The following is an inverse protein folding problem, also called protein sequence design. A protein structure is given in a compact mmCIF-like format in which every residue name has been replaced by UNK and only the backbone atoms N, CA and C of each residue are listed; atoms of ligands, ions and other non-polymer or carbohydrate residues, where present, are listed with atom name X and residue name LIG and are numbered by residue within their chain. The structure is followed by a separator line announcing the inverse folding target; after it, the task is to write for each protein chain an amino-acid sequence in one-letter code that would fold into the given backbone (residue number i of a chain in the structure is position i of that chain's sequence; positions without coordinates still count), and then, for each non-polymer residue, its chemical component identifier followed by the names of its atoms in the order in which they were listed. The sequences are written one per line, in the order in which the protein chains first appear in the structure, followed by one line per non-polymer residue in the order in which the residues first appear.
data_IF_032039535708
#
_entry.id   IF_032039535708
#
_cell.length_a   1.000
_cell.length_b   1.000
_cell.length_c   1.000
_cell.angle_alpha   90.00
_cell.angle_beta   90.00
_cell.angle_gamma   90.00
#
_symmetry.space_group_name_H-M   'P 1'
#
loop_
_entity.id
_entity.type
_entity.pdbx_description
1 polymer ?
#
# COMPACT_ATOMS: atom_id res chain seq x y z
N UNK A 1 -3.31 -18.87 -4.48
CA UNK A 1 -3.28 -18.31 -2.66
C UNK A 1 -3.22 -16.69 -2.55
N UNK A 2 -4.40 -16.77 -1.71
CA UNK A 2 -4.71 -14.57 -1.41
C UNK A 2 -3.80 -15.22 0.19
N UNK A 3 -3.03 -13.76 0.23
CA UNK A 3 -2.19 -13.48 1.46
C UNK A 3 -2.33 -12.47 2.25
N UNK A 4 -2.40 -12.65 3.81
CA UNK A 4 -2.98 -11.30 4.36
C UNK A 4 -0.97 -10.75 4.83
N UNK A 5 -0.71 -8.88 4.08
CA UNK A 5 0.30 -8.71 4.85
C UNK A 5 0.33 -7.70 5.84
N UNK A 6 1.06 -7.77 6.44
CA UNK A 6 0.46 -6.76 7.52
C UNK A 6 1.95 -5.90 7.61
N UNK A 7 1.53 -4.63 7.26
CA UNK A 7 2.15 -3.45 7.11
C UNK A 7 2.55 -2.31 8.42
N UNK A 8 3.53 -1.97 8.90
CA UNK A 8 3.37 -0.70 9.07
C UNK A 8 3.40 0.45 8.25
N UNK A 9 2.75 1.68 8.28
CA UNK A 9 2.53 2.91 7.78
C UNK A 9 2.33 4.11 8.69
N UNK A 10 3.27 5.24 8.67
CA UNK A 10 2.91 6.55 9.48
C UNK A 10 1.52 7.00 8.37
N UNK A 11 0.70 7.18 9.26
CA UNK A 11 -0.21 7.93 8.73
C UNK A 11 -0.50 9.37 9.12
N UNK A 12 -1.16 10.52 8.70
CA UNK A 12 -1.76 11.49 8.84
C UNK A 12 -0.90 12.84 9.28
N UNK A 13 -1.10 13.93 10.06
CA UNK A 13 -0.09 15.06 10.30
C UNK A 13 0.65 14.49 11.46
N UNK A 14 0.42 13.84 12.76
CA UNK A 14 0.89 13.25 13.62
C UNK A 14 2.17 11.69 13.29
N UNK A 15 2.13 11.35 12.11
CA UNK A 15 2.97 10.72 12.20
C UNK A 15 2.73 9.25 12.32
N UNK A 16 1.32 8.85 13.12
CA UNK A 16 1.08 8.09 14.03
C UNK A 16 1.52 6.75 13.29
N UNK A 17 2.41 5.74 14.07
CA UNK A 17 2.18 4.38 13.58
C UNK A 17 1.61 3.33 13.99
N UNK A 18 0.99 2.89 12.67
CA UNK A 18 -0.45 1.78 11.92
C UNK A 18 -0.08 1.00 11.50
N UNK A 19 -0.88 -0.14 11.86
CA UNK A 19 -0.66 -1.37 11.69
C UNK A 19 -1.56 -1.84 10.69
N UNK A 20 -1.61 -2.26 9.24
CA UNK A 20 -2.84 -2.18 8.03
C UNK A 20 -2.57 -3.62 7.83
N UNK A 21 -3.60 -4.19 7.45
CA UNK A 21 -3.88 -5.46 6.45
C UNK A 21 -4.08 -5.84 5.19
N UNK A 22 -2.94 -5.66 4.38
CA UNK A 22 -2.79 -5.66 2.63
C UNK A 22 -3.34 -6.99 2.33
N UNK A 23 -4.63 -7.09 1.42
CA UNK A 23 -4.72 -8.72 1.03
C UNK A 23 -4.15 -8.54 -0.45
N UNK A 24 -3.17 -9.45 -0.59
CA UNK A 24 -2.27 -9.68 -1.46
C UNK A 24 -2.57 -11.01 -2.26
N UNK A 25 -2.82 -10.69 -3.52
CA UNK A 25 -3.36 -12.24 -4.35
C UNK A 25 -1.96 -12.42 -4.82
N UNK A 26 -1.88 -13.62 -4.84
CA UNK A 26 0.02 -14.31 -5.62
C UNK A 26 1.26 -13.94 -4.99
N UNK A 27 1.24 -13.67 -3.65
CA UNK A 27 2.29 -13.27 -3.24
C UNK A 27 3.08 -14.24 -2.91
N UNK A 28 3.73 -14.67 -3.96
CA UNK A 28 4.07 -16.09 -4.13
C UNK A 28 6.17 -15.84 -3.84
N UNK A 29 6.43 -14.61 -4.46
CA UNK A 29 8.28 -14.52 -4.14
C UNK A 29 8.36 -13.47 -3.16
N UNK A 30 9.61 -13.56 -2.57
CA UNK A 30 10.57 -12.73 -2.20
C UNK A 30 11.75 -11.99 -2.96
N UNK A 31 12.04 -11.18 -2.75
CA UNK A 31 12.93 -11.00 -4.01
C UNK A 31 14.11 -9.17 -3.21
N UNK A 32 15.04 -9.89 -3.35
CA UNK A 32 16.02 -8.48 -2.51
C UNK A 32 16.60 -7.87 -4.06
N UNK A 33 16.23 -6.68 -3.75
CA UNK A 33 16.60 -6.00 -4.89
C UNK A 33 17.39 -4.44 -4.86
N UNK A 34 18.52 -4.42 -5.32
CA UNK A 34 19.47 -3.10 -4.90
C UNK A 34 18.56 -1.69 -4.80
N UNK A 35 18.60 -0.84 -3.90
CA UNK A 35 17.38 0.44 -4.17
C UNK A 35 18.05 1.24 -5.25
N UNK A 36 18.98 1.02 -5.92
CA UNK A 36 19.61 1.89 -6.98
C UNK A 36 19.26 1.15 -7.94
N UNK A 37 18.36 -0.02 -8.13
CA UNK A 37 18.15 -0.73 -9.60
C UNK A 37 16.63 0.42 -9.94
N UNK A 38 15.82 0.87 -8.76
CA UNK A 38 14.80 1.33 -8.88
C UNK A 38 14.35 2.68 -9.74
N UNK A 39 14.21 3.04 -10.82
CA UNK A 39 13.40 3.71 -11.93
C UNK A 39 12.57 4.33 -11.74
N UNK A 40 12.17 6.13 -12.26
CA UNK A 40 11.21 6.21 -12.36
C UNK A 40 10.11 5.53 -13.37
N UNK A 41 8.91 5.47 -12.66
CA UNK A 41 7.84 4.59 -13.57
C UNK A 41 7.25 4.85 -15.01
N UNK A 42 7.34 6.44 -14.66
CA UNK A 42 6.91 7.51 -15.85
C UNK A 42 5.50 7.40 -15.64
N UNK A 43 5.32 7.10 -14.84
CA UNK A 43 3.21 6.56 -14.31
C UNK A 43 3.45 7.40 -13.24
N UNK A 44 3.02 8.91 -13.25
CA UNK A 44 2.94 9.81 -12.27
C UNK A 44 1.37 10.52 -12.55
N UNK A 45 0.56 10.22 -11.57
CA UNK A 45 -0.93 10.89 -11.64
C UNK A 45 -1.10 10.58 -10.38
N UNK A 46 -2.16 11.90 -9.94
CA UNK A 46 -2.73 11.74 -8.82
C UNK A 46 -3.82 10.27 -7.97
N UNK A 47 -3.78 9.50 -9.24
CA UNK A 47 -4.64 8.71 -9.23
C UNK A 47 -3.71 7.32 -9.20
N UNK A 48 -2.95 7.86 -9.19
CA UNK A 48 -1.74 6.25 -9.15
C UNK A 48 -0.61 6.82 -8.13
N UNK A 49 -0.83 7.83 -7.10
CA UNK A 49 0.12 8.06 -6.18
C UNK A 49 1.08 6.95 -5.30
N UNK A 50 0.19 6.07 -4.82
CA UNK A 50 1.26 5.17 -4.68
C UNK A 50 2.12 3.84 -5.33
N UNK A 51 2.09 4.44 -6.88
CA UNK A 51 2.65 3.56 -7.65
C UNK A 51 4.25 4.46 -7.84
N UNK A 52 5.05 3.67 -7.28
CA UNK A 52 6.57 4.32 -6.91
C UNK A 52 7.45 3.77 -8.06
N UNK A 53 8.48 3.96 -8.18
CA UNK A 53 9.49 2.91 -8.82
C UNK A 53 9.68 1.71 -9.62
N UNK A 54 9.96 1.56 -10.52
CA UNK A 54 10.30 0.27 -11.29
C UNK A 54 11.61 -0.10 -11.11
N UNK A 55 12.10 -1.71 -10.79
CA UNK A 55 13.16 -2.41 -11.37
C UNK A 55 13.10 -3.22 -12.73
N UNK A 56 13.33 -3.77 -12.84
CA UNK A 56 13.82 -4.98 -13.68
C UNK A 56 14.23 -6.05 -12.76
N UNK A 57 13.80 -7.24 -13.36
CA UNK A 57 14.60 -8.24 -12.71
C UNK A 57 14.49 -9.24 -14.06
N UNK A 58 15.56 -10.71 -13.25
CA UNK A 58 15.37 -11.45 -14.45
C UNK A 58 13.66 -12.54 -14.96
N UNK A 59 13.32 -11.78 -14.05
CA UNK A 59 11.70 -12.51 -14.03
C UNK A 59 10.41 -11.39 -14.38
N UNK A 60 11.34 -10.52 -14.94
CA UNK A 60 9.94 -9.32 -15.55
C UNK A 60 10.44 -8.02 -14.55
N UNK A 61 9.65 -7.18 -14.52
CA UNK A 61 9.29 -5.41 -13.97
C UNK A 61 8.55 -5.96 -12.22
N UNK A 62 9.31 -4.90 -11.40
CA UNK A 62 8.73 -5.03 -10.15
C UNK A 62 8.51 -3.57 -10.05
N UNK A 63 7.39 -3.53 -9.37
CA UNK A 63 7.06 -2.11 -9.22
C UNK A 63 6.96 -1.94 -7.89
N UNK A 64 7.82 -0.79 -6.86
CA UNK A 64 7.54 -0.20 -6.00
C UNK A 64 5.81 0.06 -5.61
N UNK A 65 5.39 -0.24 -4.36
CA UNK A 65 3.97 0.51 -3.86
C UNK A 65 4.17 0.54 -2.68
N UNK A 66 3.83 2.18 -2.37
CA UNK A 66 3.68 2.94 -1.03
C UNK A 66 2.47 2.45 -0.90
N UNK A 67 2.72 1.94 0.59
CA UNK A 67 1.33 1.88 1.38
C UNK A 67 0.74 2.95 2.09
N UNK A 68 1.58 3.70 2.13
CA UNK A 68 1.03 5.39 3.30
C UNK A 68 0.42 5.84 2.04
N UNK A 69 0.99 6.03 0.74
CA UNK A 69 0.23 6.55 -0.45
C UNK A 69 -0.93 6.45 -0.71
N UNK A 70 -1.62 4.72 -0.90
CA UNK A 70 -2.23 3.88 -1.03
C UNK A 70 -3.78 4.39 0.33
N UNK A 71 -3.32 5.18 1.15
CA UNK A 71 -4.39 5.70 2.25
C UNK A 71 -4.79 7.55 1.57
N UNK A 72 -5.28 7.67 1.08
CA UNK A 72 -6.19 9.15 0.88
C UNK A 72 -6.46 9.34 2.39
N UNK A 73 -7.33 10.35 2.41
CA UNK A 73 -8.15 11.31 3.61
C UNK A 73 -9.25 10.43 3.95
N UNK A 74 -9.84 10.24 2.85
CA UNK A 74 -11.25 8.93 3.00
C UNK A 74 -11.05 8.21 3.90
N UNK A 75 -9.76 7.24 3.03
CA UNK A 75 -9.30 5.53 3.67
C UNK A 75 -8.73 5.93 4.92
N UNK A 76 -8.62 6.92 5.29
CA UNK A 76 -7.87 7.30 6.89
C UNK A 76 -9.21 7.39 7.99
N UNK A 77 -9.88 7.95 7.09
CA UNK A 77 -11.19 8.08 8.13
C UNK A 77 -11.75 7.16 8.71
N UNK A 78 -12.00 6.23 7.94
CA UNK A 78 -12.67 5.07 7.52
C UNK A 78 -11.90 4.16 8.80
N UNK A 79 -10.67 3.53 8.08
CA UNK A 79 -9.25 2.59 8.97
C UNK A 79 -9.22 3.46 9.96
N UNK A 80 -9.07 4.60 10.73
CA UNK A 80 -8.58 4.95 12.03
C UNK A 80 -9.08 6.24 12.66
N UNK A 81 -10.15 6.75 12.03
CA UNK A 81 -10.58 8.11 12.89
C UNK A 81 -11.95 7.63 13.41
N UNK A 82 -12.98 6.27 13.03
CA UNK A 82 -13.63 5.78 13.31
C UNK A 82 -14.83 6.11 12.97
N UNK A 83 -14.82 6.97 11.94
CA UNK A 83 -16.56 7.21 11.25
C UNK A 83 -16.89 5.91 11.52
N UNK A 84 -18.05 6.60 12.24
CA UNK A 84 -19.23 4.85 12.25
C UNK A 84 -19.40 4.28 11.34
N UNK A 85 -18.56 3.24 10.47
CA UNK A 85 -19.31 2.22 9.60
C UNK A 85 -20.60 1.58 9.67
N UNK A 86 -21.37 1.98 9.09
CA UNK A 86 -23.02 1.85 8.43
C UNK A 86 -23.63 1.16 9.57
N UNK A 87 -24.13 0.90 11.23
CA UNK A 87 -24.02 0.18 12.22
C UNK A 87 -24.76 -0.91 11.32
N UNK A 88 -24.26 -2.11 11.63
CA UNK A 88 -24.93 -3.67 11.44
C UNK A 88 -26.02 -3.26 11.46
N UNK A 89 -27.32 -3.57 10.53
CA UNK A 89 -28.39 -4.07 11.21
C UNK A 89 -28.31 -5.44 11.18
N UNK A 90 -28.20 -5.09 12.96
CA UNK A 90 -29.23 -6.80 13.58
C UNK A 90 -30.36 -6.37 14.04
N UNK A 91 -31.34 -6.62 13.37
CA UNK A 91 -32.67 -6.86 13.73
C UNK A 91 -32.90 -8.51 13.66
#
# INVERSE_FOLDING_TARGET
STRLVMARCRVGQLERDRVIGLIVERATQTLRIDRAAFRASGVSTARTRWLGRVANTSDGIVQQVSVADLIDDVARQYLFDGLPGHGGESA
#
